data_IF_305354784562
#
_entry.id   IF_305354784562
#
_cell.length_a   1.000
_cell.length_b   1.000
_cell.length_c   1.000
_cell.angle_alpha   90.00
_cell.angle_beta   90.00
_cell.angle_gamma   90.00
#
_symmetry.space_group_name_H-M   'P 1'
#
loop_
_entity.id
_entity.type
_entity.pdbx_description
1 polymer ?
#
# COMPACT_ATOMS: atom_id res chain seq x y z
N UNK A 1 9.71 -15.02 -25.56
CA UNK A 1 7.85 -15.52 -25.42
C UNK A 1 6.85 -15.48 -24.43
N UNK A 2 6.05 -14.71 -23.92
CA UNK A 2 5.31 -14.70 -22.56
C UNK A 2 4.19 -15.12 -22.82
N UNK A 3 3.36 -16.44 -22.65
CA UNK A 3 2.38 -17.03 -22.62
C UNK A 3 1.33 -16.09 -21.96
N UNK A 4 0.57 -14.91 -22.32
CA UNK A 4 -0.15 -14.12 -21.30
C UNK A 4 -1.40 -14.98 -22.04
N UNK A 5 -2.41 -15.36 -20.99
CA UNK A 5 -3.63 -15.80 -21.60
C UNK A 5 -4.15 -14.56 -21.83
N UNK A 6 -4.99 -14.36 -23.29
CA UNK A 6 -5.53 -13.49 -23.95
C UNK A 6 -6.77 -12.45 -22.82
N UNK A 7 -6.62 -11.54 -22.64
CA UNK A 7 -6.93 -10.17 -22.08
C UNK A 7 -8.22 -10.47 -22.80
N UNK A 8 -9.40 -10.27 -21.98
CA UNK A 8 -10.43 -9.37 -23.03
C UNK A 8 -10.48 -8.49 -23.44
N UNK A 9 -9.69 -7.41 -23.15
CA UNK A 9 -10.07 -5.84 -23.46
C UNK A 9 -8.46 -5.57 -24.05
N UNK A 10 -7.66 -6.33 -23.98
CA UNK A 10 -5.59 -6.27 -24.06
C UNK A 10 -5.63 -5.24 -22.72
N UNK A 11 -6.25 -4.89 -21.99
CA UNK A 11 -5.23 -4.07 -20.79
C UNK A 11 -5.15 -4.76 -19.70
N UNK A 12 -4.14 -4.39 -19.03
CA UNK A 12 -3.56 -4.96 -17.71
C UNK A 12 -4.00 -3.55 -16.50
N UNK A 13 -4.39 -3.88 -16.10
CA UNK A 13 -4.43 -3.32 -14.46
C UNK A 13 -3.89 -3.99 -13.64
N UNK A 14 -3.34 -2.50 -12.74
CA UNK A 14 -2.33 -2.90 -11.48
C UNK A 14 -2.92 -2.02 -10.33
N UNK A 15 -3.33 -2.14 -9.37
CA UNK A 15 -3.27 -1.31 -8.16
C UNK A 15 -2.50 -1.48 -7.35
N UNK A 16 -1.88 -0.44 -7.00
CA UNK A 16 -0.93 -0.38 -5.75
C UNK A 16 -1.41 0.30 -4.44
N UNK A 17 -1.13 -0.03 -3.60
CA UNK A 17 -1.34 -0.37 -2.25
C UNK A 17 -0.10 0.30 -1.10
N UNK A 18 0.20 1.13 -1.72
CA UNK A 18 1.46 2.31 -0.66
C UNK A 18 1.02 2.18 0.82
N UNK A 19 2.27 2.13 1.88
CA UNK A 19 1.75 2.35 3.18
C UNK A 19 2.12 4.13 2.94
N UNK A 20 2.01 4.77 4.16
CA UNK A 20 2.49 6.27 3.92
C UNK A 20 3.46 7.09 3.13
N UNK A 21 3.51 7.52 2.00
CA UNK A 21 4.61 8.05 1.23
C UNK A 21 4.99 9.46 1.75
N UNK A 22 6.24 9.50 2.02
CA UNK A 22 6.87 11.23 2.66
C UNK A 22 7.05 12.02 1.51
N UNK A 23 5.31 12.61 1.43
CA UNK A 23 5.53 13.70 0.47
C UNK A 23 4.44 14.85 1.15
N UNK A 24 4.82 16.27 0.41
CA UNK A 24 4.21 17.49 1.02
C UNK A 24 2.92 17.12 1.02
N UNK A 25 2.43 16.32 -0.05
CA UNK A 25 0.44 16.08 0.16
C UNK A 25 0.32 15.62 1.36
N UNK A 26 0.68 14.80 2.32
CA UNK A 26 0.42 14.68 3.76
C UNK A 26 0.26 15.74 4.94
N UNK A 27 1.04 17.20 4.69
CA UNK A 27 1.00 18.61 5.23
C UNK A 27 -0.15 19.03 5.10
N UNK A 28 -0.49 18.81 3.32
CA UNK A 28 -1.55 19.67 2.62
C UNK A 28 -2.98 19.57 3.19
N UNK A 29 -2.73 18.02 3.35
CA UNK A 29 -3.84 17.46 3.92
C UNK A 29 -4.47 17.19 5.32
N UNK A 30 -3.83 17.88 6.09
CA UNK A 30 -3.24 17.88 7.96
C UNK A 30 -3.61 16.49 8.19
N UNK A 31 -2.51 15.54 7.38
CA UNK A 31 -2.91 13.96 7.61
C UNK A 31 -1.57 13.37 8.67
N UNK A 32 -1.00 14.43 8.61
CA UNK A 32 0.28 14.63 9.59
C UNK A 32 0.62 14.00 11.12
N UNK A 33 -0.74 13.74 11.26
CA UNK A 33 -1.33 13.25 12.62
C UNK A 33 -1.47 11.28 12.42
N UNK A 34 -1.90 10.95 11.00
CA UNK A 34 -1.84 9.58 10.55
C UNK A 34 0.06 8.85 10.48
N UNK A 35 0.21 10.09 9.59
CA UNK A 35 2.29 9.85 9.43
C UNK A 35 2.73 9.57 10.65
N UNK A 36 2.23 10.52 11.81
CA UNK A 36 3.37 10.18 12.85
C UNK A 36 2.82 9.60 13.73
N UNK A 37 1.85 8.62 13.56
CA UNK A 37 1.18 7.75 14.79
C UNK A 37 1.36 6.21 13.99
N UNK A 38 2.08 6.48 12.50
CA UNK A 38 2.16 4.83 11.87
C UNK A 38 3.44 4.78 12.27
N UNK A 39 4.06 3.02 12.20
CA UNK A 39 5.55 3.01 12.67
C UNK A 39 6.58 3.74 11.26
N UNK A 40 7.84 3.92 11.65
CA UNK A 40 8.64 4.46 10.49
C UNK A 40 8.54 3.72 9.59
N UNK A 41 9.08 2.17 9.43
CA UNK A 41 8.86 1.14 8.78
C UNK A 41 7.57 1.30 7.62
N UNK A 42 6.48 1.38 8.00
CA UNK A 42 5.63 1.89 7.36
C UNK A 42 5.66 2.39 5.79
N UNK A 43 6.81 4.12 6.26
CA UNK A 43 7.36 5.10 5.20
C UNK A 43 7.57 3.95 4.57
N UNK A 44 7.28 4.38 2.95
CA UNK A 44 7.78 3.73 1.92
C UNK A 44 8.32 4.99 0.76
N UNK A 45 9.57 5.63 0.37
CA UNK A 45 10.50 6.71 -0.96
C UNK A 45 9.45 6.07 -1.52
N UNK A 46 9.03 7.21 -2.51
CA UNK A 46 7.92 7.38 -4.00
C UNK A 46 8.86 6.54 -4.74
N UNK A 47 9.91 6.48 -4.85
CA UNK A 47 11.10 6.12 -5.85
C UNK A 47 10.61 4.39 -6.30
N UNK A 48 10.91 4.06 -5.15
CA UNK A 48 10.52 2.22 -4.39
C UNK A 48 8.99 2.07 -4.45
N UNK A 49 8.14 3.05 -4.33
CA UNK A 49 6.75 2.72 -4.59
C UNK A 49 6.67 2.21 -6.35
N UNK A 50 7.07 3.57 -7.25
CA UNK A 50 7.15 3.40 -8.26
C UNK A 50 7.61 2.06 -8.88
N UNK A 51 8.95 2.27 -8.49
CA UNK A 51 10.04 0.55 -8.68
C UNK A 51 9.23 -0.34 -8.82
N UNK A 52 7.96 -1.13 -7.32
CA UNK A 52 7.40 -1.97 -7.05
C UNK A 52 6.98 -2.26 -8.13
N UNK A 53 5.92 -0.93 -7.95
CA UNK A 53 4.21 -0.71 -9.02
C UNK A 53 4.48 -0.89 -10.45
N UNK A 54 6.03 -0.82 -11.26
CA UNK A 54 5.95 -1.10 -12.48
C UNK A 54 6.58 -2.16 -13.02
N UNK A 55 7.45 -2.80 -11.73
CA UNK A 55 7.67 -4.72 -11.62
C UNK A 55 6.50 -5.11 -11.89
N UNK A 56 5.31 -4.52 -10.94
CA UNK A 56 4.54 -5.94 -11.05
C UNK A 56 3.59 -5.59 -12.09
N UNK A 57 2.79 -4.49 -12.54
CA UNK A 57 2.73 -4.35 -13.90
C UNK A 57 3.19 -5.16 -14.89
N UNK A 58 4.41 -5.46 -15.39
CA UNK A 58 5.90 -6.33 -16.27
C UNK A 58 5.23 -7.37 -15.61
N UNK A 59 4.81 -7.89 -14.72
CA UNK A 59 4.37 -9.03 -13.93
C UNK A 59 2.94 -9.90 -14.32
N UNK A 60 2.29 -8.96 -14.36
CA UNK A 60 0.53 -8.92 -14.76
C UNK A 60 0.20 -9.19 -13.47
N UNK A 61 0.30 -8.50 -12.45
CA UNK A 61 0.15 -8.88 -10.96
C UNK A 61 -0.82 -7.29 -10.63
N UNK A 62 -2.26 -7.97 -10.42
CA UNK A 62 -3.23 -7.58 -10.18
C UNK A 62 -3.15 -6.65 -9.42
N UNK A 63 -2.21 -6.95 -8.31
CA UNK A 63 -2.21 -5.73 -6.95
C UNK A 63 -0.79 -5.76 -6.29
N UNK A 64 -0.25 -5.14 -6.40
CA UNK A 64 0.85 -4.74 -4.91
C UNK A 64 1.24 -3.94 -4.00
N UNK A 65 1.46 -4.61 -3.15
CA UNK A 65 1.73 -3.19 -1.86
C UNK A 65 3.30 -3.06 -1.92
N UNK A 66 3.68 -2.21 -2.07
CA UNK A 66 4.59 -1.45 -2.45
C UNK A 66 5.87 -1.43 -0.93
N UNK A 67 6.84 -1.63 -1.36
CA UNK A 67 7.68 -1.57 0.39
C UNK A 67 8.86 -3.05 0.47
N UNK A 68 9.13 -2.82 1.83
CA UNK A 68 10.31 -4.63 2.31
C UNK A 68 9.17 -5.13 2.62
N UNK A 69 9.74 -6.72 2.87
CA UNK A 69 8.97 -7.93 3.69
C UNK A 69 8.05 -7.15 4.84
N UNK A 70 8.53 -6.48 5.68
CA UNK A 70 7.66 -6.06 6.42
C UNK A 70 6.59 -5.12 6.59
N UNK A 71 7.00 -4.62 5.48
CA UNK A 71 5.54 -3.85 5.05
C UNK A 71 4.22 -4.57 4.77
N UNK A 72 5.00 -5.23 3.64
CA UNK A 72 3.73 -6.52 3.27
C UNK A 72 3.14 -7.57 3.82
N UNK A 73 4.09 -8.02 4.92
CA UNK A 73 3.27 -8.74 6.44
C UNK A 73 2.84 -7.93 7.36
N UNK A 74 2.88 -6.38 7.90
CA UNK A 74 2.28 -6.29 8.24
C UNK A 74 0.90 -5.60 7.64
N UNK A 75 0.51 -5.49 6.61
CA UNK A 75 -0.38 -5.72 5.90
C UNK A 75 -1.37 -6.97 5.62
N UNK A 76 -0.18 -7.78 4.94
CA UNK A 76 -0.68 -8.89 5.13
C UNK A 76 -1.58 -9.53 6.66
N UNK A 77 -0.91 -9.51 7.81
CA UNK A 77 -1.13 -9.94 8.76
C UNK A 77 -2.71 -8.78 9.57
N UNK A 78 -2.60 -7.42 9.33
CA UNK A 78 -3.74 -6.65 9.38
C UNK A 78 -5.29 -7.69 8.29
N UNK A 79 -4.67 -8.20 7.55
CA UNK A 79 -6.23 -9.23 6.73
C UNK A 79 -6.60 -10.40 7.65
N UNK A 80 -5.83 -10.69 8.68
CA UNK A 80 -6.03 -11.71 9.98
C UNK A 80 -7.06 -11.34 11.03
N UNK A 81 -6.85 -10.02 11.29
CA UNK A 81 -7.26 -9.21 12.16
C UNK A 81 -8.89 -8.99 12.19
N UNK A 82 -9.90 -9.88 12.55
CA UNK A 82 -11.12 -9.16 12.63
C UNK A 82 -11.73 -7.97 13.02
N UNK A 83 -12.80 -7.36 12.29
CA UNK A 83 -12.82 -6.04 12.19
C UNK A 83 -13.26 -5.60 13.25
N UNK A 84 -14.15 -6.23 14.00
CA UNK A 84 -14.63 -5.83 15.08
C UNK A 84 -13.28 -5.57 16.11
N UNK A 85 -12.20 -6.08 16.21
CA UNK A 85 -11.10 -5.69 17.09
C UNK A 85 -9.91 -4.78 16.27
N UNK A 86 -9.95 -4.80 15.29
CA UNK A 86 -9.49 -3.35 14.23
C UNK A 86 -10.01 -2.53 14.26
N UNK A 87 -11.55 -2.39 14.47
CA UNK A 87 -12.21 -1.27 14.90
C UNK A 87 -12.09 -0.05 15.68
N UNK A 88 -12.11 -0.49 16.77
CA UNK A 88 -11.64 0.46 18.23
C UNK A 88 -10.12 0.95 17.60
N UNK A 89 -8.95 0.25 17.46
CA UNK A 89 -7.72 0.85 17.59
C UNK A 89 -7.89 1.76 16.37
N UNK A 90 -8.55 1.58 15.07
CA UNK A 90 -8.54 2.25 14.04
C UNK A 90 -9.28 4.02 14.39
N UNK A 91 -10.42 3.79 14.62
CA UNK A 91 -11.40 4.87 15.16
C UNK A 91 -9.96 5.49 16.42
N UNK A 92 -9.65 4.85 17.59
CA UNK A 92 -8.57 5.79 18.24
C UNK A 92 -7.34 6.27 17.42
N UNK A 93 -6.94 5.71 16.13
CA UNK A 93 -6.06 6.43 15.61
C UNK A 93 -6.54 7.79 14.94
N UNK A 94 -7.70 7.71 14.27
CA UNK A 94 -8.51 8.45 13.64
C UNK A 94 -9.23 9.83 14.58
N UNK A 95 -9.13 9.60 15.64
CA UNK A 95 -9.96 10.81 16.83
C UNK A 95 -8.75 11.19 16.99
N UNK A 96 -8.80 12.92 16.51
CA UNK A 96 -7.73 13.80 17.01
C UNK A 96 -7.48 14.17 18.21
#
# INVERSE_FOLDING_TARGET
MNTATPLRYGVTVTAVCPGPVPTEFQTVNDADFLVSRLPAFARVPAERVVADALKAAERGRATVVPGGPHVRSFLASSRFIPTPLALPVVTRMYKR
#
